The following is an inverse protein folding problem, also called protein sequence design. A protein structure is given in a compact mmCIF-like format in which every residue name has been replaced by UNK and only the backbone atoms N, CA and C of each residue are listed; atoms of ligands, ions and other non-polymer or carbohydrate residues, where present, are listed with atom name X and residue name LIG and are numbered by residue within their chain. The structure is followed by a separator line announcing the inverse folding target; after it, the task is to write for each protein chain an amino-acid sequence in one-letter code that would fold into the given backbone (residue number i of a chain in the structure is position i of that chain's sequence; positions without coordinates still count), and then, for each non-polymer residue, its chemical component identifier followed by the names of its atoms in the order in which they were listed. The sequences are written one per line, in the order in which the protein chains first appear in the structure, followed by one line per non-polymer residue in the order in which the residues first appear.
data_IF_218449707285
#
_entry.id   IF_218449707285
#
_cell.length_a   1.000
_cell.length_b   1.000
_cell.length_c   1.000
_cell.angle_alpha   90.00
_cell.angle_beta   90.00
_cell.angle_gamma   90.00
#
_symmetry.space_group_name_H-M   'P 1'
#
loop_
_entity.id
_entity.type
_entity.pdbx_description
1 polymer ?
#
# COMPACT_ATOMS: atom_id res chain seq x y z
N UNK A 1 72.95 -45.32 -4.33
CA UNK A 1 73.59 -45.21 -2.75
C UNK A 1 74.85 -44.02 -3.18
N UNK A 2 74.50 -42.70 -2.47
CA UNK A 2 75.13 -41.41 -2.96
C UNK A 2 74.90 -40.49 -1.43
N UNK A 3 76.24 -40.30 -1.31
CA UNK A 3 76.19 -39.38 0.14
C UNK A 3 75.75 -37.98 0.42
N UNK A 4 75.75 -37.73 1.50
CA UNK A 4 75.52 -36.32 2.56
C UNK A 4 75.97 -35.23 1.52
N UNK A 5 75.21 -34.32 2.02
CA UNK A 5 75.83 -33.06 2.43
C UNK A 5 74.99 -31.78 3.50
N UNK A 6 75.78 -31.96 4.71
CA UNK A 6 75.65 -30.99 5.87
C UNK A 6 76.25 -29.51 5.66
N UNK A 7 76.57 -28.51 6.31
CA UNK A 7 76.15 -27.83 7.28
C UNK A 7 75.43 -26.73 8.16
N UNK A 8 75.54 -26.64 8.98
CA UNK A 8 75.43 -25.17 10.35
C UNK A 8 74.42 -23.97 10.02
N UNK A 9 73.97 -23.12 11.22
CA UNK A 9 74.56 -23.37 12.74
C UNK A 9 73.71 -22.62 12.91
N UNK A 10 73.73 -23.20 14.21
CA UNK A 10 73.70 -21.92 15.64
C UNK A 10 72.25 -21.48 15.88
N UNK A 11 71.81 -20.77 17.24
CA UNK A 11 72.46 -21.18 18.64
C UNK A 11 71.44 -20.52 19.19
N UNK A 12 70.27 -21.29 20.19
CA UNK A 12 70.49 -21.08 21.87
C UNK A 12 69.20 -19.78 22.10
N UNK A 13 69.19 -20.44 23.69
CA UNK A 13 67.93 -19.51 24.41
C UNK A 13 67.29 -19.85 24.30
N UNK A 14 66.18 -20.90 24.71
CA UNK A 14 66.30 -21.09 26.44
C UNK A 14 65.84 -19.53 27.12
N UNK A 15 64.34 -19.31 27.52
CA UNK A 15 64.08 -19.87 28.91
C UNK A 15 62.94 -18.80 28.92
N UNK A 16 61.53 -19.79 29.93
CA UNK A 16 60.84 -19.19 30.57
C UNK A 16 59.70 -18.04 30.50
N UNK A 17 58.42 -18.89 30.11
CA UNK A 17 57.40 -19.18 30.49
C UNK A 17 57.24 -18.07 32.04
N UNK A 18 56.03 -17.18 32.16
CA UNK A 18 56.13 -16.53 33.47
C UNK A 18 54.03 -15.74 33.10
N UNK A 19 53.16 -15.95 33.00
CA UNK A 19 51.88 -15.48 33.54
C UNK A 19 51.19 -14.77 32.79
N UNK A 20 49.73 -15.17 32.04
CA UNK A 20 48.32 -14.50 32.23
C UNK A 20 48.64 -13.16 32.50
N UNK A 21 48.20 -12.00 31.70
CA UNK A 21 47.02 -10.85 32.08
C UNK A 21 46.40 -10.93 31.10
N UNK A 22 44.80 -11.16 31.35
CA UNK A 22 43.66 -10.90 30.89
C UNK A 22 43.61 -9.19 30.27
N UNK A 23 43.87 -8.71 28.61
CA UNK A 23 42.87 -7.87 28.21
C UNK A 23 42.55 -7.89 27.03
N UNK A 24 40.93 -8.66 27.66
CA UNK A 24 40.16 -8.65 26.69
C UNK A 24 39.22 -6.75 26.60
N UNK A 25 40.39 -6.27 25.59
CA UNK A 25 39.49 -4.79 24.88
C UNK A 25 38.57 -5.28 24.22
N UNK A 26 37.40 -5.21 24.76
CA UNK A 26 35.97 -4.89 24.03
C UNK A 26 35.93 -4.10 23.87
N UNK A 27 36.02 -3.61 22.20
CA UNK A 27 35.85 -2.97 21.83
C UNK A 27 34.37 -2.26 21.65
N UNK A 28 33.39 -2.05 23.03
CA UNK A 28 32.33 -1.35 22.64
C UNK A 28 32.01 -0.57 21.29
N UNK A 29 31.62 -0.95 20.83
CA UNK A 29 30.99 -0.69 19.43
C UNK A 29 29.65 -0.09 19.86
N UNK A 30 29.62 1.08 20.57
CA UNK A 30 28.07 1.80 21.02
C UNK A 30 26.73 1.34 19.54
N UNK A 31 26.55 0.58 19.37
CA UNK A 31 24.87 0.76 18.95
C UNK A 31 24.20 1.67 19.06
N UNK A 32 23.86 2.59 18.60
CA UNK A 32 22.77 3.98 18.43
C UNK A 32 21.88 2.90 18.37
N UNK A 33 20.77 2.19 18.96
CA UNK A 33 19.43 1.27 19.10
C UNK A 33 18.85 3.07 18.86
N UNK A 34 18.62 3.05 17.62
CA UNK A 34 17.76 4.54 17.35
C UNK A 34 15.90 4.26 17.94
N UNK A 35 15.57 4.72 18.67
CA UNK A 35 14.15 4.95 19.16
C UNK A 35 13.10 4.86 17.48
N UNK A 36 13.81 4.51 16.75
CA UNK A 36 12.75 4.40 15.36
C UNK A 36 12.49 2.78 15.22
N UNK A 37 12.94 1.88 16.37
CA UNK A 37 12.35 0.23 16.00
C UNK A 37 11.34 0.69 17.19
N UNK A 38 10.64 1.91 17.95
CA UNK A 38 9.28 1.99 18.46
C UNK A 38 8.59 2.66 17.99
N UNK A 39 8.72 3.39 17.00
CA UNK A 39 7.57 4.57 16.03
C UNK A 39 8.03 4.02 14.71
N UNK A 40 7.18 3.49 14.25
CA UNK A 40 7.46 3.12 12.47
C UNK A 40 7.40 4.49 11.96
N UNK A 41 8.46 4.48 10.41
CA UNK A 41 9.09 5.12 9.76
C UNK A 41 7.65 6.53 9.71
N UNK A 42 8.14 7.88 9.73
CA UNK A 42 7.47 8.71 9.35
C UNK A 42 7.45 9.01 8.29
N UNK A 43 6.49 9.52 7.33
CA UNK A 43 6.70 10.21 5.76
C UNK A 43 7.62 11.11 5.92
N UNK A 44 8.53 11.38 5.11
CA UNK A 44 9.29 12.92 4.75
C UNK A 44 8.37 13.69 4.21
N UNK A 45 8.40 15.32 4.55
CA UNK A 45 7.70 16.03 3.95
C UNK A 45 8.25 16.12 2.01
N UNK A 46 6.90 16.16 1.37
CA UNK A 46 7.02 15.99 0.26
C UNK A 46 6.58 14.79 -0.45
N UNK A 47 6.81 13.32 0.17
CA UNK A 47 6.46 12.14 0.16
C UNK A 47 4.84 11.90 -0.82
N UNK A 48 5.04 11.23 -1.57
CA UNK A 48 4.10 10.89 -2.01
C UNK A 48 3.62 9.25 -1.67
N UNK A 49 2.50 8.96 -1.32
CA UNK A 49 1.80 7.93 -0.89
C UNK A 49 1.18 6.91 -1.98
N UNK A 50 1.58 5.68 -2.15
CA UNK A 50 0.73 4.49 -3.26
C UNK A 50 0.43 3.68 -2.07
N UNK A 51 -0.35 2.90 -2.63
CA UNK A 51 -0.98 1.82 -2.58
C UNK A 51 -1.60 0.94 -4.13
N UNK A 52 -2.02 -0.36 -3.41
CA UNK A 52 -2.67 -1.13 -4.70
C UNK A 52 -3.79 -1.47 -4.41
N UNK A 53 -4.94 -1.26 -5.35
CA UNK A 53 -5.89 -2.45 -4.74
C UNK A 53 -5.89 -3.13 -6.05
N UNK A 54 -6.79 -4.06 -5.23
CA UNK A 54 -6.47 -5.58 -6.54
C UNK A 54 -7.90 -5.76 -6.73
N UNK A 55 -8.51 -5.96 -8.10
CA UNK A 55 -9.67 -6.05 -8.61
C UNK A 55 -9.99 -7.63 -9.33
N UNK A 56 -8.56 -8.27 -9.66
CA UNK A 56 -8.18 -9.05 -9.57
C UNK A 56 -9.07 -10.63 -9.01
N UNK A 57 -9.41 -11.81 -9.12
CA UNK A 57 -9.79 -13.18 -8.58
C UNK A 57 -8.05 -14.12 -7.85
N UNK A 58 -6.93 -13.49 -8.01
CA UNK A 58 -5.73 -13.74 -7.77
C UNK A 58 -4.82 -13.01 -6.68
N UNK A 59 -4.53 -13.54 -5.68
CA UNK A 59 -3.02 -12.53 -5.31
C UNK A 59 -2.34 -12.06 -6.22
N UNK A 60 -2.12 -10.71 -5.68
CA UNK A 60 -1.19 -9.54 -6.64
C UNK A 60 -0.20 -9.15 -6.09
N UNK A 61 1.32 -9.12 -6.49
CA UNK A 61 2.21 -7.79 -5.99
C UNK A 61 3.05 -6.46 -7.19
N UNK A 62 2.93 -6.05 -6.50
CA UNK A 62 3.47 -5.02 -7.31
C UNK A 62 4.20 -4.48 -6.75
N UNK A 63 5.30 -3.79 -7.86
CA UNK A 63 6.02 -2.09 -7.20
C UNK A 63 6.27 -0.94 -7.78
N UNK A 64 6.56 0.13 -7.19
CA UNK A 64 6.31 1.32 -7.81
C UNK A 64 8.16 1.92 -7.50
N UNK A 65 8.44 1.90 -9.00
CA UNK A 65 10.29 2.28 -8.39
C UNK A 65 10.88 0.74 -7.49
N UNK A 66 11.24 1.45 -6.72
CA UNK A 66 11.63 0.61 -5.96
C UNK A 66 11.00 -0.18 -4.08
N UNK A 67 9.56 0.96 -4.39
CA UNK A 67 9.00 0.54 -3.13
C UNK A 67 8.01 -0.92 -3.92
N UNK A 68 7.89 -1.55 -2.73
CA UNK A 68 7.49 -2.97 -3.01
C UNK A 68 6.00 -2.82 -2.25
N UNK A 69 4.83 -3.46 -3.30
CA UNK A 69 3.23 -3.47 -2.67
C UNK A 69 3.04 -5.16 -2.44
N UNK A 70 3.38 -5.92 -1.96
CA UNK A 70 2.82 -7.31 -1.79
C UNK A 70 2.03 -8.28 -1.69
N UNK A 71 2.04 -9.22 -1.39
CA UNK A 71 0.19 -10.51 -1.12
C UNK A 71 -0.55 -9.74 -0.60
N UNK A 72 -1.27 -8.96 -2.14
CA UNK A 72 -2.36 -8.37 -2.16
C UNK A 72 -3.47 -9.44 -2.58
N UNK A 73 -4.43 -9.71 -1.46
CA UNK A 73 -5.51 -10.98 -2.15
C UNK A 73 -6.36 -9.92 -2.95
N UNK A 74 -7.10 -11.37 -3.41
CA UNK A 74 -8.28 -10.27 -3.90
C UNK A 74 -9.15 -10.06 -3.77
N UNK A 75 -9.73 -8.79 -4.23
CA UNK A 75 -10.87 -7.98 -3.98
C UNK A 75 -10.26 -7.01 -2.29
N UNK A 76 -8.82 -7.24 -2.43
CA UNK A 76 -8.32 -6.18 -1.54
C UNK A 76 -7.39 -4.76 -1.67
N UNK A 77 -6.90 -4.29 -0.55
CA UNK A 77 -6.31 -2.89 -1.08
C UNK A 77 -4.61 -3.61 -0.51
N UNK A 78 -3.62 -3.13 -0.69
CA UNK A 78 -2.50 -2.78 0.69
C UNK A 78 -2.71 -1.33 1.27
N UNK A 79 -1.83 -1.42 2.30
CA UNK A 79 -1.56 -0.48 3.08
C UNK A 79 -0.93 0.90 2.27
N UNK A 80 -1.10 2.26 2.58
CA UNK A 80 -0.27 3.32 1.96
C UNK A 80 1.29 3.17 2.08
N UNK A 81 2.30 2.99 1.30
CA UNK A 81 3.67 3.23 1.47
C UNK A 81 3.94 3.99 1.05
N UNK A 82 4.91 5.37 1.42
CA UNK A 82 5.33 6.50 1.10
C UNK A 82 6.65 6.62 0.51
N UNK A 83 6.69 7.14 -0.57
CA UNK A 83 7.85 7.44 -1.51
C UNK A 83 8.12 8.76 -2.10
N UNK A 84 9.30 9.40 -2.17
CA UNK A 84 9.22 10.72 -2.83
C UNK A 84 8.43 10.44 -4.08
N UNK A 85 8.07 11.55 -4.65
CA UNK A 85 7.30 12.29 -5.77
C UNK A 85 8.55 11.96 -6.83
N UNK A 86 7.62 11.99 -8.41
CA UNK A 86 8.92 11.57 -9.52
C UNK A 86 7.91 10.96 -11.00
N UNK A 87 8.85 11.11 -11.56
CA UNK A 87 8.23 9.62 -12.83
C UNK A 87 8.85 8.11 -12.22
N UNK A 88 8.02 7.37 -12.34
CA UNK A 88 8.52 5.75 -12.36
C UNK A 88 7.94 5.15 -13.14
N UNK A 89 8.37 3.44 -12.76
CA UNK A 89 7.57 2.58 -13.40
C UNK A 89 6.85 1.48 -12.19
N UNK A 90 5.18 1.16 -12.60
CA UNK A 90 5.20 0.42 -11.69
C UNK A 90 4.64 -0.81 -12.47
N UNK A 91 5.63 -1.84 -11.68
CA UNK A 91 4.92 -3.09 -12.31
C UNK A 91 4.09 -3.79 -11.34
N UNK A 92 2.99 -4.21 -12.16
CA UNK A 92 1.77 -5.39 -10.94
C UNK A 92 1.82 -6.55 -11.78
N UNK A 93 1.96 -7.46 -11.80
CA UNK A 93 2.30 -8.75 -12.01
C UNK A 93 3.40 -9.07 -13.15
N UNK A 94 2.71 -9.42 -13.99
CA UNK A 94 3.93 -9.19 -15.18
C UNK A 94 3.65 -7.74 -16.00
N UNK A 95 2.42 -6.90 -15.85
CA UNK A 95 2.43 -5.50 -16.62
C UNK A 95 3.52 -4.75 -16.00
N UNK A 96 3.58 -3.59 -17.25
CA UNK A 96 4.50 -2.47 -16.66
C UNK A 96 3.96 -1.03 -17.22
N UNK A 97 3.63 0.18 -15.85
CA UNK A 97 3.06 0.89 -16.46
C UNK A 97 3.55 2.17 -15.98
N UNK A 98 3.94 3.09 -16.44
CA UNK A 98 4.41 4.54 -16.26
C UNK A 98 3.27 5.06 -14.95
N UNK A 99 4.28 5.56 -14.25
CA UNK A 99 3.55 6.37 -13.25
C UNK A 99 4.59 8.06 -12.73
N UNK A 100 2.81 8.71 -12.81
CA UNK A 100 3.74 10.20 -12.25
C UNK A 100 3.05 10.35 -11.01
N UNK A 101 4.10 10.90 -9.96
CA UNK A 101 3.91 11.19 -8.51
C UNK A 101 3.73 12.35 -8.14
N UNK A 102 3.27 13.28 -7.99
CA UNK A 102 3.27 14.50 -7.10
C UNK A 102 3.28 14.20 -5.70
N UNK A 103 4.59 14.85 -5.23
CA UNK A 103 4.44 15.20 -3.75
C UNK A 103 3.82 15.59 -3.00
N UNK A 104 3.03 14.96 -1.90
CA UNK A 104 1.87 14.98 -1.09
C UNK A 104 0.44 14.83 -1.69
N UNK A 105 0.84 13.94 -2.82
CA UNK A 105 -0.59 13.26 -2.92
C UNK A 105 -0.58 11.99 -2.95
N UNK A 106 -1.97 11.43 -2.79
CA UNK A 106 -2.18 9.52 -2.25
C UNK A 106 -2.79 9.28 -3.99
N UNK A 107 -2.08 7.82 -4.39
CA UNK A 107 -2.56 7.80 -5.48
C UNK A 107 -2.37 5.68 -5.13
N UNK A 108 -3.75 5.23 -6.18
CA UNK A 108 -3.71 3.83 -6.00
C UNK A 108 -3.84 3.22 -7.13
N UNK A 109 -2.78 2.41 -7.48
CA UNK A 109 -2.62 1.63 -7.84
C UNK A 109 -4.38 0.51 -8.75
N UNK A 110 -4.51 0.49 -9.34
CA UNK A 110 -5.58 -0.73 -9.76
C UNK A 110 -5.32 -1.70 -10.48
N UNK A 111 -4.97 -2.67 -10.07
CA UNK A 111 -5.19 -4.16 -10.64
C UNK A 111 -6.56 -4.64 -11.34
N UNK A 112 -6.65 -4.17 -12.59
CA UNK A 112 -7.83 -4.37 -13.04
C UNK A 112 -7.70 -5.92 -13.20
N UNK A 113 -9.16 -7.02 -13.40
CA UNK A 113 -9.25 -8.39 -13.47
C UNK A 113 -9.13 -8.27 -15.02
N UNK A 114 -8.89 -7.47 -16.04
CA UNK A 114 -8.64 -7.14 -17.19
C UNK A 114 -7.69 -5.91 -17.52
N UNK A 115 -6.90 -6.14 -18.87
CA UNK A 115 -6.52 -4.75 -19.27
C UNK A 115 -5.27 -4.72 -18.47
N UNK A 116 -4.56 -3.05 -18.50
CA UNK A 116 -3.60 -2.30 -17.93
C UNK A 116 -4.10 -2.17 -16.79
N UNK A 117 -2.81 -2.26 -15.85
CA UNK A 117 -3.03 -1.12 -14.25
C UNK A 117 -3.37 0.33 -14.49
N UNK A 118 -4.05 1.31 -13.53
CA UNK A 118 -4.54 2.40 -13.63
C UNK A 118 -4.09 3.14 -12.59
N UNK A 119 -3.31 3.80 -12.67
CA UNK A 119 -2.95 5.14 -11.70
C UNK A 119 -3.90 6.00 -11.31
N UNK A 120 -4.64 5.86 -9.98
CA UNK A 120 -5.70 6.80 -9.63
C UNK A 120 -5.20 7.74 -8.65
N UNK A 121 -5.43 9.20 -8.78
CA UNK A 121 -5.07 10.29 -7.11
C UNK A 121 -6.63 9.50 -6.41
N UNK A 122 -5.86 9.78 -5.16
CA UNK A 122 -6.94 9.83 -4.13
C UNK A 122 -7.03 11.42 -2.73
N UNK A 123 -7.65 11.93 -3.27
CA UNK A 123 -7.41 13.16 -2.71
C UNK A 123 -7.83 12.79 -1.18
N UNK A 124 -7.02 13.64 -0.34
CA UNK A 124 -6.83 12.96 1.29
C UNK A 124 -8.25 13.49 1.88
N UNK A 125 -9.18 12.86 3.26
CA UNK A 125 -9.58 13.00 3.78
C UNK A 125 -9.44 13.53 5.00
N UNK A 126 -9.83 14.73 5.59
CA UNK A 126 -8.92 15.42 6.59
C UNK A 126 -9.92 15.68 7.52
N UNK A 127 -11.59 15.32 7.29
CA UNK A 127 -12.56 15.97 8.75
C UNK A 127 -12.49 14.71 9.50
N UNK A 128 -12.28 15.04 10.57
CA UNK A 128 -12.03 13.87 11.89
C UNK A 128 -13.57 13.96 12.27
N UNK A 129 -14.67 14.50 12.08
CA UNK A 129 -15.97 14.29 12.33
C UNK A 129 -16.91 13.70 11.62
N UNK A 130 -16.60 13.69 9.87
CA UNK A 130 -17.63 13.03 9.33
C UNK A 130 -16.72 11.55 9.15
N UNK A 131 -17.58 11.03 7.98
CA UNK A 131 -17.10 9.81 6.83
C UNK A 131 -17.11 10.36 5.94
N UNK A 132 -16.41 10.21 4.92
CA UNK A 132 -16.45 10.37 3.61
C UNK A 132 -16.89 8.92 3.02
N UNK A 133 -17.99 8.94 2.06
CA UNK A 133 -18.03 7.52 0.73
C UNK A 133 -17.39 8.67 -0.06
N UNK A 134 -17.02 7.61 -0.84
CA UNK A 134 -16.14 7.87 -2.16
C UNK A 134 -16.66 6.39 -3.22
N UNK A 135 -17.22 6.94 -4.22
CA UNK A 135 -17.29 6.11 -5.47
C UNK A 135 -15.99 6.25 -6.41
N UNK A 136 -15.01 5.09 -6.63
CA UNK A 136 -14.28 5.32 -7.75
C UNK A 136 -14.83 4.49 -8.22
N UNK A 137 -15.18 5.03 -10.11
CA UNK A 137 -16.43 4.30 -10.89
C UNK A 137 -14.99 3.86 -12.11
N UNK A 138 -14.91 2.59 -11.64
CA UNK A 138 -14.02 2.48 -13.06
C UNK A 138 -14.80 1.13 -13.76
N UNK A 139 -16.04 1.58 -14.29
CA UNK A 139 -17.27 1.09 -15.89
C UNK A 139 -16.84 1.96 -16.76
N UNK A 140 -17.80 1.48 -17.47
CA UNK A 140 -17.76 2.31 -18.61
C UNK A 140 -19.20 3.16 -18.73
N UNK A 141 -20.07 2.75 -17.57
CA UNK A 141 -21.40 3.43 -17.42
C UNK A 141 -21.04 4.86 -16.13
N UNK A 142 -22.10 5.68 -16.94
CA UNK A 142 -22.60 6.27 -14.86
C UNK A 142 -23.17 5.58 -13.55
N UNK A 143 -22.83 6.12 -12.93
CA UNK A 143 -23.49 5.11 -11.50
C UNK A 143 -23.38 6.62 -10.54
N UNK A 144 -24.71 5.66 -9.66
CA UNK A 144 -25.46 6.66 -9.10
C UNK A 144 -25.23 5.42 -7.44
N UNK A 145 -24.71 6.43 -6.33
CA UNK A 145 -24.78 5.39 -5.15
C UNK A 145 -26.02 6.02 -4.27
N UNK A 146 -26.91 5.20 -4.49
CA UNK A 146 -28.42 5.46 -3.51
C UNK A 146 -28.72 4.56 -2.03
N UNK A 147 -29.34 4.71 -1.27
CA UNK A 147 -29.71 3.61 -0.19
C UNK A 147 -30.52 3.19 -0.84
N UNK A 148 -30.35 1.98 -0.09
CA UNK A 148 -30.58 0.54 -1.03
C UNK A 148 -32.07 0.66 -1.37
N UNK A 149 -33.18 1.20 -0.97
CA UNK A 149 -34.22 1.49 -1.06
C UNK A 149 -34.74 2.12 -1.89
N UNK A 150 -33.48 3.16 -2.85
CA UNK A 150 -33.33 4.00 -3.85
C UNK A 150 -33.93 5.47 -3.82
N UNK A 151 -34.42 5.86 -2.64
CA UNK A 151 -35.10 7.38 -2.74
C UNK A 151 -34.23 7.99 -2.09
N UNK A 152 -32.47 7.93 -2.01
CA UNK A 152 -31.81 8.89 -1.45
C UNK A 152 -30.38 9.15 -1.67
N UNK A 153 -30.37 9.55 -3.11
CA UNK A 153 -28.95 9.78 -3.30
C UNK A 153 -27.68 9.93 -2.58
N UNK A 154 -26.86 9.20 -2.13
CA UNK A 154 -25.42 9.38 -1.14
C UNK A 154 -24.24 9.92 -1.87
N UNK A 155 -24.04 9.71 -3.04
CA UNK A 155 -23.34 10.07 -4.45
C UNK A 155 -24.00 9.80 -5.32
N UNK A 156 -24.41 11.09 -5.99
CA UNK A 156 -25.19 11.26 -7.77
C UNK A 156 -24.10 11.65 -8.52
N UNK A 157 -24.30 10.65 -9.95
CA UNK A 157 -24.15 10.80 -11.33
C UNK A 157 -22.77 10.94 -11.50
N UNK A 158 -21.61 9.80 -10.75
CA UNK A 158 -20.66 9.39 -10.87
C UNK A 158 -20.45 8.73 -12.10
N UNK A 159 -19.63 9.58 -13.35
CA UNK A 159 -19.56 9.45 -14.46
C UNK A 159 -18.37 8.07 -14.89
N UNK A 160 -18.50 7.60 -16.05
CA UNK A 160 -17.92 6.95 -16.09
C UNK A 160 -16.37 7.05 -16.55
N UNK A 161 -15.39 5.81 -15.77
CA UNK A 161 -14.44 6.02 -15.65
C UNK A 161 -14.03 7.34 -14.59
N UNK A 162 -15.19 7.63 -13.63
CA UNK A 162 -15.09 8.83 -12.88
C UNK A 162 -14.58 8.65 -11.23
N UNK A 163 -14.94 9.65 -10.71
CA UNK A 163 -14.90 9.65 -8.86
C UNK A 163 -15.85 10.51 -8.45
N UNK A 164 -16.51 10.02 -7.46
CA UNK A 164 -17.48 10.80 -6.77
C UNK A 164 -17.74 10.58 -5.33
N UNK A 165 -17.70 11.77 -4.51
CA UNK A 165 -17.69 11.37 -3.35
C UNK A 165 -18.65 12.35 -2.53
N UNK A 166 -19.22 12.03 -0.98
CA UNK A 166 -19.05 12.64 -0.09
C UNK A 166 -19.45 12.49 1.19
N UNK A 167 -19.72 13.65 1.93
CA UNK A 167 -19.18 13.31 3.62
C UNK A 167 -21.00 13.15 4.29
N UNK A 168 -20.64 12.23 5.26
CA UNK A 168 -21.79 11.80 5.66
C UNK A 168 -21.84 11.26 7.38
N UNK A 169 -23.00 11.80 8.17
CA UNK A 169 -22.65 10.76 9.95
C UNK A 169 -22.06 9.66 9.65
N UNK A 170 -21.43 9.34 10.88
CA UNK A 170 -20.76 7.77 10.94
C UNK A 170 -22.27 7.07 11.33
N UNK A 171 -22.10 6.11 10.12
CA UNK A 171 -23.59 5.32 10.50
C UNK A 171 -23.56 3.88 9.39
N UNK A 172 -23.94 2.94 10.20
CA UNK A 172 -23.94 1.59 9.40
C UNK A 172 -25.02 2.02 8.58
N UNK A 173 -24.77 1.62 6.91
CA UNK A 173 -25.84 2.08 5.87
C UNK A 173 -26.04 0.99 4.63
N UNK A 174 -27.23 0.33 4.38
CA UNK A 174 -27.24 -0.09 3.53
C UNK A 174 -27.40 0.42 2.11
N UNK A 175 -26.55 0.25 1.07
CA UNK A 175 -26.40 0.98 -0.34
C UNK A 175 -26.50 -0.03 -1.02
N UNK A 176 -26.84 0.82 -2.62
CA UNK A 176 -27.30 -0.26 -3.81
C UNK A 176 -26.48 1.17 -5.11
N UNK A 177 -26.24 0.15 -5.54
CA UNK A 177 -25.62 0.97 -7.11
C UNK A 177 -26.69 1.14 -8.13
N UNK A 178 -26.97 2.38 -8.70
CA UNK A 178 -28.04 2.60 -9.98
C UNK A 178 -27.30 3.14 -10.94
N UNK A 179 -27.93 2.56 -12.27
CA UNK A 179 -27.54 3.05 -13.40
C UNK A 179 -28.92 4.29 -13.74
N UNK A 180 -29.29 5.37 -13.57
CA UNK A 180 -30.23 6.16 -13.51
C UNK A 180 -30.90 5.37 -12.75
N UNK A 181 -32.15 5.16 -13.32
CA UNK A 181 -33.25 5.05 -12.12
C UNK A 181 -33.47 3.20 -12.44
N UNK A 182 -32.52 2.47 -12.40
CA UNK A 182 -32.35 0.97 -12.66
C UNK A 182 -31.08 0.54 -11.90
N UNK A 183 -31.60 -0.02 -10.09
CA UNK A 183 -31.12 -0.67 -9.56
C UNK A 183 -30.53 -1.99 -10.28
N UNK A 184 -28.64 -1.48 -10.21
CA UNK A 184 -27.27 -2.26 -10.66
C UNK A 184 -27.27 -3.40 -9.71
N UNK A 185 -27.33 -3.24 -8.57
CA UNK A 185 -26.58 -4.07 -7.47
C UNK A 185 -27.24 -3.89 -6.26
N UNK A 186 -27.34 -4.47 -4.95
CA UNK A 186 -27.17 -4.63 -3.85
C UNK A 186 -25.35 -4.56 -3.00
N UNK A 187 -25.49 -3.61 -2.37
CA UNK A 187 -23.72 -3.39 -1.65
C UNK A 187 -23.85 -4.21 -0.45
N UNK A 188 -22.84 -4.90 -0.18
CA UNK A 188 -22.94 -5.24 1.66
C UNK A 188 -22.91 -4.34 2.48
N UNK A 189 -23.54 -4.24 3.83
CA UNK A 189 -23.66 -2.98 4.15
C UNK A 189 -22.17 -2.90 5.43
N UNK A 190 -21.99 -1.44 5.29
CA UNK A 190 -21.02 -0.58 5.05
C UNK A 190 -20.65 0.02 6.59
N UNK A 191 -20.18 -0.37 7.93
CA UNK A 191 -19.84 0.84 8.71
C UNK A 191 -18.98 1.96 8.60
N UNK A 192 -20.04 2.75 8.88
CA UNK A 192 -19.04 3.90 8.42
C UNK A 192 -18.48 4.58 9.60
N UNK A 193 -16.67 4.95 9.76
CA UNK A 193 -16.46 5.30 11.53
C UNK A 193 -16.12 6.90 10.61
N UNK A 194 -15.64 7.58 11.87
CA UNK A 194 -15.66 9.32 12.23
C UNK A 194 -13.84 9.09 11.48
N UNK A 195 -13.79 10.25 10.85
CA UNK A 195 -12.69 10.26 10.33
C UNK A 195 -12.00 9.25 9.45
N UNK A 196 -13.11 8.33 9.21
CA UNK A 196 -12.44 7.50 8.24
C UNK A 196 -13.04 7.68 6.88
N UNK A 197 -12.13 7.32 5.92
CA UNK A 197 -12.58 7.33 4.12
C UNK A 197 -12.92 5.84 3.40
N UNK A 198 -14.35 5.33 3.24
CA UNK A 198 -14.82 4.65 2.50
C UNK A 198 -14.67 4.49 1.19
N UNK A 199 -13.92 3.91 0.53
CA UNK A 199 -13.77 3.65 -1.05
C UNK A 199 -14.73 2.58 -1.46
N UNK A 200 -15.53 2.84 -2.17
CA UNK A 200 -16.26 1.76 -3.01
C UNK A 200 -15.55 2.00 -4.52
N UNK A 201 -14.75 0.83 -4.46
CA UNK A 201 -14.40 0.71 -6.06
C UNK A 201 -15.32 -0.19 -7.09
N UNK A 202 -15.96 0.62 -8.14
CA UNK A 202 -16.58 -0.63 -8.90
C UNK A 202 -16.44 -1.33 -10.30
N UNK A 203 -15.75 -2.33 -10.09
CA UNK A 203 -15.45 -2.69 -11.68
C UNK A 203 -16.08 -3.93 -12.41
N UNK A 204 -16.13 -4.14 -13.47
CA UNK A 204 -16.66 -5.00 -14.62
C UNK A 204 -17.10 -4.01 -15.32
N UNK A 205 -17.83 -5.13 -16.21
CA UNK A 205 -18.83 -4.60 -17.38
C UNK A 205 -19.93 -5.07 -17.87
N UNK A 206 -21.14 -4.27 -18.00
CA UNK A 206 -22.34 -4.85 -18.40
C UNK A 206 -23.23 -5.34 -17.51
N UNK A 207 -23.83 -6.51 -17.11
CA UNK A 207 -24.69 -6.92 -16.18
C UNK A 207 -23.67 -7.60 -14.96
N UNK A 208 -22.44 -7.35 -15.20
CA UNK A 208 -21.22 -8.14 -14.45
C UNK A 208 -20.47 -6.89 -13.32
N UNK A 209 -20.99 -6.22 -12.46
CA UNK A 209 -20.56 -5.64 -11.50
C UNK A 209 -19.72 -5.91 -10.49
N UNK A 210 -18.18 -5.85 -10.33
CA UNK A 210 -18.27 -6.19 -8.93
C UNK A 210 -17.40 -5.17 -8.20
N UNK A 211 -19.03 -4.56 -6.74
CA UNK A 211 -18.81 -3.60 -6.41
C UNK A 211 -17.84 -3.77 -4.47
N UNK A 212 -17.06 -3.04 -4.81
CA UNK A 212 -16.10 -3.70 -3.34
C UNK A 212 -16.06 -2.00 -2.58
N UNK A 213 -16.14 -2.35 -1.41
CA UNK A 213 -15.50 -1.89 0.07
C UNK A 213 -14.17 -1.64 0.47
N UNK A 214 -13.59 -0.55 0.16
CA UNK A 214 -12.30 -0.41 0.83
C UNK A 214 -12.24 0.45 1.59
N UNK A 215 -11.90 0.30 2.78
CA UNK A 215 -11.69 1.20 3.87
C UNK A 215 -9.91 1.39 4.32
N UNK A 216 -9.31 2.36 4.25
CA UNK A 216 -8.37 2.86 4.69
C UNK A 216 -8.38 1.87 6.09
N UNK A 217 -7.22 1.30 6.56
CA UNK A 217 -7.28 0.52 8.29
C UNK A 217 -7.17 1.99 8.75
N UNK A 218 -7.87 2.06 9.88
CA UNK A 218 -7.97 3.57 11.05
C UNK A 218 -6.33 3.35 11.09
N UNK A 219 -5.97 4.10 11.35
CA UNK A 219 -4.19 4.68 12.02
C UNK A 219 -4.87 4.73 13.44
N UNK A 220 -4.42 3.58 13.98
CA UNK A 220 -4.64 3.05 15.21
C UNK A 220 -3.30 3.47 15.77
N UNK A 221 -3.21 4.74 16.25
CA UNK A 221 -1.99 5.54 17.18
C UNK A 221 -1.67 7.03 16.84
#
# INVERSE_FOLDING_TARGET
MTFNTTPRRLAARSFKAVALVASMSALSLSAFAGDSALYGPVAPKGSSFVRIYNASNSEVSATVGSTNLNDVAPLASSDFSFMPGGDYSAKVGSQTVPVKLAPDHYYTLVNNATGQPQLIEEPPFKNKQKSLVRVQNLTDKALTLKTADGKTEVVPNVAAKGRGEREINPVKVSLALFEGDKKVGDLKPVALERGEAAVLYVTGSGSSLSPVWVKRPVSTR
#
